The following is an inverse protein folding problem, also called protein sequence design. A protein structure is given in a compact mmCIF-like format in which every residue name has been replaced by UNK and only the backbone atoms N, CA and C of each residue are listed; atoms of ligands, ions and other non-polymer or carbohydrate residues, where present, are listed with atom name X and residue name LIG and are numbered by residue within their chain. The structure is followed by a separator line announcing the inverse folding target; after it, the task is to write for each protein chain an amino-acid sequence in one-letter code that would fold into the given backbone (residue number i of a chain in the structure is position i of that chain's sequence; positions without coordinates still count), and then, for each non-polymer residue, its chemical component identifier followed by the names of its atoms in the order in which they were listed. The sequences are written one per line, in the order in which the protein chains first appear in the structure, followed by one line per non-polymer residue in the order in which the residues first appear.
data_IF_188839005399
#
_entry.id   IF_188839005399
#
_cell.length_a   1.000
_cell.length_b   1.000
_cell.length_c   1.000
_cell.angle_alpha   90.00
_cell.angle_beta   90.00
_cell.angle_gamma   90.00
#
_symmetry.space_group_name_H-M   'P 1'
#
loop_
_entity.id
_entity.type
_entity.pdbx_description
1 polymer ?
#
# COMPACT_ATOMS: atom_id res chain seq x y z
N UNK A 1 -9.46 -2.04 9.44
CA UNK A 1 -9.37 -1.81 8.42
C UNK A 1 -8.63 -0.85 7.64
N UNK A 2 -7.89 -1.30 6.43
CA UNK A 2 -7.10 -0.59 5.59
C UNK A 2 -7.28 -0.57 4.50
N UNK A 3 -7.60 0.36 3.91
CA UNK A 3 -8.25 0.79 2.60
C UNK A 3 -7.30 1.35 1.71
N UNK A 4 -5.95 1.45 2.22
CA UNK A 4 -4.66 1.66 1.31
C UNK A 4 -4.65 1.09 -0.17
N UNK A 5 -5.43 -0.01 -0.41
CA UNK A 5 -5.25 -0.71 -1.84
C UNK A 5 -6.11 -1.91 -1.57
N UNK A 6 -7.51 -1.44 -2.76
CA UNK A 6 -8.74 -2.07 -3.20
C UNK A 6 -8.44 -2.72 -4.60
N UNK A 7 -8.22 -3.83 -4.86
CA UNK A 7 -8.70 -4.29 -6.25
C UNK A 7 -9.76 -4.51 -6.63
N UNK A 8 -10.42 -3.65 -7.67
CA UNK A 8 -12.00 -4.19 -7.77
C UNK A 8 -11.85 -4.01 -9.50
N UNK A 9 -12.84 -4.57 -10.60
CA UNK A 9 -13.27 -4.27 -11.27
C UNK A 9 -14.54 -3.13 -11.53
N UNK A 10 -14.52 -2.71 -13.03
CA UNK A 10 -15.73 -2.18 -13.37
C UNK A 10 -17.04 -2.12 -12.78
N UNK A 11 -18.37 -1.65 -11.76
CA UNK A 11 -19.57 -1.82 -10.98
C UNK A 11 -19.29 -2.74 -9.86
N UNK A 12 -17.77 -2.36 -9.53
CA UNK A 12 -17.73 -2.59 -8.33
C UNK A 12 -18.29 -1.85 -7.14
N UNK A 13 -20.05 -2.12 -6.23
CA UNK A 13 -20.58 -1.36 -5.62
C UNK A 13 -19.78 -0.68 -4.19
N UNK A 14 -18.84 -2.05 -4.08
CA UNK A 14 -18.01 -1.47 -2.54
C UNK A 14 -17.56 0.30 -2.65
N UNK A 15 -16.49 0.49 -4.24
CA UNK A 15 -15.88 1.25 -4.55
C UNK A 15 -16.51 2.54 -4.71
N UNK A 16 -18.06 1.99 -5.55
CA UNK A 16 -18.58 3.27 -5.86
C UNK A 16 -19.51 3.89 -4.59
N UNK A 17 -19.83 3.00 -3.98
CA UNK A 17 -20.69 3.91 -2.98
C UNK A 17 -19.55 4.21 -2.19
N UNK A 18 -17.98 3.65 -1.62
CA UNK A 18 -16.88 4.63 -1.08
C UNK A 18 -16.91 6.01 -1.58
N UNK A 19 -16.38 5.32 -3.21
CA UNK A 19 -16.34 6.86 -3.64
C UNK A 19 -17.35 8.14 -3.41
N UNK A 20 -18.72 8.05 -3.84
CA UNK A 20 -19.52 8.50 -3.36
C UNK A 20 -19.76 9.30 -1.90
N UNK A 21 -18.95 8.12 -0.68
CA UNK A 21 -19.17 8.79 0.26
C UNK A 21 -18.14 10.04 0.33
N UNK A 22 -16.84 9.78 -0.06
CA UNK A 22 -16.00 10.19 0.02
C UNK A 22 -16.23 11.72 -0.78
N UNK A 23 -16.54 11.65 -2.17
CA UNK A 23 -17.38 13.30 -2.49
C UNK A 23 -18.29 13.93 -2.07
N UNK A 24 -19.21 13.33 -0.85
CA UNK A 24 -20.48 13.93 -0.34
C UNK A 24 -19.71 14.62 1.08
N UNK A 25 -18.50 14.14 1.14
CA UNK A 25 -18.15 14.68 2.07
C UNK A 25 -16.91 15.57 1.87
N UNK A 26 -16.50 16.05 0.85
CA UNK A 26 -15.74 16.94 0.25
C UNK A 26 -17.01 18.01 0.13
N UNK A 27 -17.57 17.63 -0.43
CA UNK A 27 -18.67 18.82 -1.55
C UNK A 27 -19.31 19.56 0.23
N UNK A 28 -19.08 19.08 1.50
CA UNK A 28 -20.05 19.86 2.39
C UNK A 28 -18.64 20.23 4.10
N UNK A 29 -17.22 19.10 3.74
CA UNK A 29 -16.47 19.72 4.60
C UNK A 29 -15.24 20.49 4.11
N UNK A 30 -15.12 21.68 4.50
CA UNK A 30 -14.12 22.86 4.03
C UNK A 30 -12.89 23.18 4.88
N UNK A 31 -12.61 22.09 5.91
CA UNK A 31 -11.49 22.55 6.83
C UNK A 31 -10.50 21.24 6.42
N UNK A 32 -9.45 20.95 7.06
CA UNK A 32 -8.26 20.31 6.93
C UNK A 32 -8.55 18.67 7.36
N UNK A 33 -8.35 17.91 6.30
CA UNK A 33 -8.47 16.65 6.83
C UNK A 33 -7.35 15.53 7.42
N UNK A 34 -7.95 15.00 8.38
CA UNK A 34 -7.72 13.95 8.80
C UNK A 34 -7.06 13.32 8.14
N UNK A 35 -6.15 12.83 7.49
CA UNK A 35 -5.24 11.45 7.19
C UNK A 35 -5.76 10.29 7.07
N UNK A 36 -6.57 9.83 7.80
CA UNK A 36 -7.27 8.54 8.18
C UNK A 36 -8.79 8.78 8.05
N UNK A 37 -9.61 9.69 7.26
CA UNK A 37 -10.63 9.98 7.24
C UNK A 37 -11.21 9.36 6.38
N UNK A 38 -10.46 8.85 5.16
CA UNK A 38 -10.89 8.21 3.62
C UNK A 38 -10.82 6.32 4.76
N UNK A 39 -10.30 6.13 5.54
CA UNK A 39 -10.28 4.50 6.08
C UNK A 39 -11.26 4.70 6.86
N UNK A 40 -11.64 5.89 7.83
CA UNK A 40 -13.13 5.67 9.16
C UNK A 40 -14.53 5.93 8.00
N UNK A 41 -14.39 6.55 6.76
CA UNK A 41 -15.59 6.46 6.25
C UNK A 41 -15.60 4.98 5.34
N UNK A 42 -14.54 4.44 4.82
CA UNK A 42 -14.94 3.37 4.36
C UNK A 42 -15.12 2.05 5.46
N UNK A 43 -15.20 2.10 6.74
CA UNK A 43 -14.55 1.51 7.82
C UNK A 43 -16.59 1.65 8.37
N UNK A 44 -17.02 3.15 8.22
CA UNK A 44 -18.36 3.22 8.35
C UNK A 44 -19.55 2.84 7.40
N UNK A 45 -18.96 3.14 6.27
CA UNK A 45 -19.79 2.31 4.83
C UNK A 45 -19.86 0.72 4.83
N UNK A 46 -18.88 0.33 5.52
CA UNK A 46 -18.83 -1.56 5.29
C UNK A 46 -19.57 -2.18 6.83
N UNK A 47 -19.64 -1.35 7.89
CA UNK A 47 -20.31 -1.44 9.13
C UNK A 47 -22.21 -1.18 8.41
N UNK A 48 -22.33 -0.06 8.19
CA UNK A 48 -23.71 0.11 8.33
C UNK A 48 -24.15 -0.05 7.01
N UNK A 49 -23.88 -0.42 5.49
CA UNK A 49 -24.36 -0.83 4.41
C UNK A 49 -24.60 -2.30 4.33
N UNK A 50 -25.12 -2.93 4.53
CA UNK A 50 -25.44 -4.34 4.36
C UNK A 50 -24.77 -5.37 2.64
N UNK A 51 -25.08 -4.06 1.73
CA UNK A 51 -24.72 -4.66 0.03
C UNK A 51 -22.59 -4.42 0.65
N UNK A 52 -22.49 -2.92 0.88
CA UNK A 52 -20.90 -3.28 1.09
C UNK A 52 -20.42 -3.94 2.11
N UNK A 53 -20.94 -4.49 3.03
CA UNK A 53 -20.28 -5.48 4.21
C UNK A 53 -20.66 -6.98 3.64
N UNK A 54 -21.32 -7.08 2.51
CA UNK A 54 -21.52 -8.44 1.79
C UNK A 54 -20.25 -8.41 0.73
N UNK A 55 -19.94 -7.46 0.23
CA UNK A 55 -18.97 -7.35 -0.86
C UNK A 55 -17.38 -7.61 -0.15
N UNK A 56 -17.08 -6.56 0.86
CA UNK A 56 -16.14 -6.75 2.03
C UNK A 56 -15.75 -7.82 2.34
N UNK A 57 -16.96 -8.47 3.08
CA UNK A 57 -16.54 -10.58 3.82
C UNK A 57 -16.27 -10.90 2.85
N UNK A 58 -16.69 -11.27 1.39
CA UNK A 58 -15.87 -11.82 -0.08
C UNK A 58 -14.92 -11.66 -0.14
N UNK A 59 -13.93 -10.18 0.09
CA UNK A 59 -12.50 -10.18 -0.69
C UNK A 59 -11.70 -11.21 -0.44
N UNK A 60 -10.73 -11.57 -0.97
CA UNK A 60 -9.68 -12.13 0.29
C UNK A 60 -8.64 -11.22 0.83
N UNK A 61 -8.88 -11.98 2.10
CA UNK A 61 -7.85 -11.30 3.18
C UNK A 61 -6.32 -11.49 2.29
N UNK A 62 -5.90 -9.79 3.02
CA UNK A 62 -4.76 -10.10 3.02
C UNK A 62 -3.65 -9.33 4.04
N UNK A 63 -2.59 -10.24 4.57
CA UNK A 63 -1.72 -9.54 5.06
C UNK A 63 -1.14 -8.40 4.99
N UNK A 64 -1.12 -7.61 6.21
CA UNK A 64 -0.08 -6.55 6.15
C UNK A 64 1.00 -6.26 6.28
N UNK A 65 1.50 -7.44 7.46
CA UNK A 65 2.86 -7.71 8.12
C UNK A 65 3.88 -8.12 6.86
N UNK A 66 3.54 -9.04 5.65
CA UNK A 66 4.84 -9.15 4.41
C UNK A 66 4.63 -7.87 3.77
N UNK A 67 4.08 -7.22 4.14
CA UNK A 67 4.13 -5.55 2.68
C UNK A 67 5.07 -4.56 3.31
N UNK A 68 5.61 -5.07 5.12
CA UNK A 68 6.51 -4.04 5.68
C UNK A 68 7.43 -4.74 5.64
N UNK A 69 7.52 -6.19 5.67
CA UNK A 69 8.76 -7.15 5.54
C UNK A 69 10.43 -6.82 4.95
N UNK A 70 10.25 -6.13 3.74
CA UNK A 70 11.28 -5.67 3.03
C UNK A 70 11.98 -4.92 3.18
N UNK A 71 11.47 -3.99 3.97
CA UNK A 71 12.32 -2.74 4.12
C UNK A 71 12.09 -2.44 5.58
N UNK A 72 11.65 -3.11 6.47
CA UNK A 72 12.03 -2.86 8.40
C UNK A 72 12.46 -3.95 8.54
N UNK A 73 12.92 -5.29 7.92
CA UNK A 73 13.51 -6.12 7.96
C UNK A 73 15.06 -6.00 7.73
N UNK A 74 15.07 -6.14 6.09
CA UNK A 74 15.96 -6.40 5.87
C UNK A 74 16.43 -5.20 5.03
N UNK A 75 16.26 -4.23 5.05
CA UNK A 75 16.54 -3.33 3.86
C UNK A 75 18.18 -2.89 4.18
N UNK A 76 18.69 -2.59 5.47
CA UNK A 76 20.50 -2.46 5.27
C UNK A 76 21.40 -4.02 5.16
N UNK A 77 20.63 -5.18 5.22
CA UNK A 77 21.08 -6.37 4.68
C UNK A 77 21.71 -5.83 3.53
N UNK A 78 22.85 -6.91 3.19
CA UNK A 78 23.64 -7.09 1.64
C UNK A 78 22.62 -7.89 0.52
N UNK A 79 22.40 -6.99 -0.47
CA UNK A 79 21.55 -7.33 -1.21
C UNK A 79 22.20 -9.15 -1.91
N UNK A 80 21.17 -9.87 -1.79
CA UNK A 80 21.10 -11.50 -2.53
C UNK A 80 19.54 -11.48 -3.14
N UNK A 81 19.90 -11.83 -4.09
CA UNK A 81 18.41 -12.55 -4.89
C UNK A 81 17.83 -13.22 -4.45
N UNK A 82 18.64 -14.00 -3.25
CA UNK A 82 17.59 -15.30 -3.11
C UNK A 82 16.78 -14.52 -1.41
N UNK A 83 17.59 -13.49 -0.72
CA UNK A 83 16.75 -12.43 0.39
C UNK A 83 15.72 -11.95 -0.10
N UNK A 84 15.96 -11.43 -1.00
CA UNK A 84 14.90 -10.06 -1.90
C UNK A 84 13.73 -10.57 -2.28
N UNK A 85 14.18 -12.18 -2.93
CA UNK A 85 12.95 -12.85 -3.12
C UNK A 85 11.93 -13.16 -1.97
N UNK A 86 12.59 -13.96 -0.79
CA UNK A 86 12.06 -14.02 -0.11
C UNK A 86 11.15 -13.44 0.39
N UNK A 87 11.56 -12.28 1.01
CA UNK A 87 11.26 -10.67 1.94
C UNK A 87 9.65 -10.19 0.65
N UNK A 88 9.99 -10.68 -0.44
CA UNK A 88 9.25 -10.44 -1.60
C UNK A 88 8.03 -10.88 -2.26
N UNK A 89 8.25 -12.66 -1.69
CA UNK A 89 7.20 -13.17 -2.46
C UNK A 89 5.47 -13.26 -1.71
N UNK A 90 5.68 -13.28 -0.16
CA UNK A 90 4.67 -13.09 0.42
C UNK A 90 3.56 -12.14 0.05
N UNK A 91 3.87 -10.74 -0.79
CA UNK A 91 3.26 -9.70 -0.94
C UNK A 91 3.32 -9.25 -2.69
N UNK A 92 2.37 -8.48 -2.99
CA UNK A 92 2.19 -8.36 -4.44
C UNK A 92 2.57 -6.78 -4.55
N UNK A 93 3.06 -6.36 -3.22
CA UNK A 93 3.98 -5.19 -3.23
C UNK A 93 4.40 -4.87 -1.66
N UNK A 94 5.56 -4.06 -2.01
CA UNK A 94 6.25 -3.81 -0.95
C UNK A 94 5.96 -2.23 -0.21
N UNK A 95 5.80 -2.06 1.30
CA UNK A 95 5.73 -0.80 1.46
C UNK A 95 7.52 -0.12 1.85
N UNK A 96 7.87 1.10 1.58
CA UNK A 96 9.49 1.40 1.32
C UNK A 96 8.90 2.95 2.21
N UNK A 97 9.87 3.40 3.07
CA UNK A 97 9.68 4.74 3.91
C UNK A 97 11.12 5.49 3.30
N UNK A 98 10.33 6.67 2.47
CA UNK A 98 11.35 8.11 1.98
C UNK A 98 11.85 8.53 3.05
N UNK A 99 11.43 8.52 4.49
CA UNK A 99 11.95 9.31 5.51
C UNK A 99 12.95 8.19 6.69
N UNK A 100 13.48 7.42 5.76
CA UNK A 100 14.51 6.74 6.76
C UNK A 100 16.08 7.17 6.29
N UNK A 101 17.08 6.50 7.29
CA UNK A 101 18.48 7.29 6.91
C UNK A 101 19.24 6.29 5.64
N UNK A 102 18.61 5.01 5.47
CA UNK A 102 19.11 4.44 4.19
C UNK A 102 18.00 4.80 3.11
N UNK A 103 16.84 5.52 2.68
CA UNK A 103 16.72 5.95 1.44
C UNK A 103 17.10 7.42 0.96
N UNK A 104 17.80 7.49 2.18
CA UNK A 104 18.18 9.27 1.97
C UNK A 104 20.05 8.55 1.39
N UNK A 105 20.30 7.77 2.33
CA UNK A 105 22.14 7.39 1.98
C UNK A 105 21.68 5.64 2.26
N UNK A 106 21.54 4.99 1.21
CA UNK A 106 21.79 3.59 1.36
C UNK A 106 23.50 3.16 1.23
N UNK A 107 23.09 1.96 2.28
CA UNK A 107 24.37 1.35 2.31
C UNK A 107 25.00 0.48 1.32
N UNK A 108 26.18 1.21 0.50
CA UNK A 108 26.59 -0.09 -0.45
C UNK A 108 26.68 -1.16 -0.84
N UNK A 109 25.17 -1.65 -1.60
CA UNK A 109 25.26 -3.22 -1.77
C UNK A 109 24.12 -3.82 -1.22
N UNK A 110 23.39 -3.06 0.07
CA UNK A 110 22.80 -3.36 0.82
C UNK A 110 21.01 -3.87 -0.52
N UNK A 111 19.98 -3.79 -0.12
CA UNK A 111 18.71 -4.07 -0.28
C UNK A 111 18.12 -2.76 -0.94
N UNK A 112 18.23 -2.22 0.04
CA UNK A 112 18.02 -0.52 -0.16
C UNK A 112 18.66 0.56 -1.72
N UNK A 113 20.63 -0.14 -1.18
CA UNK A 113 20.84 0.49 -2.59
C UNK A 113 20.71 0.12 -4.19
N UNK A 114 20.54 -1.37 -3.94
CA UNK A 114 19.77 -2.06 -4.84
C UNK A 114 18.60 -1.70 -5.62
N UNK A 115 17.59 -1.53 -4.91
CA UNK A 115 16.55 -1.23 -4.74
C UNK A 115 16.35 0.63 -5.76
N UNK A 116 17.27 1.79 -5.06
CA UNK A 116 16.92 2.95 -5.61
C UNK A 116 18.50 3.35 -6.35
N UNK A 117 19.18 2.61 -6.36
CA UNK A 117 20.52 2.77 -7.53
C UNK A 117 20.81 2.14 -8.58
N UNK A 118 20.38 0.76 -8.24
CA UNK A 118 20.65 -0.28 -9.94
C UNK A 118 19.34 -0.81 -10.19
N UNK A 119 18.34 -1.28 -9.19
CA UNK A 119 17.48 -1.83 -10.21
C UNK A 119 16.19 -0.91 -11.39
N UNK A 120 16.45 0.34 -10.83
CA UNK A 120 15.41 0.96 -12.59
C UNK A 120 16.73 1.72 -13.31
N UNK A 121 18.13 1.06 -13.11
CA UNK A 121 18.76 1.87 -14.16
C UNK A 121 19.26 1.19 -15.37
N UNK A 122 18.24 -0.13 -15.44
CA UNK A 122 18.54 -0.91 -17.09
C UNK A 122 17.92 -0.13 -17.40
N UNK A 123 17.81 0.55 -18.44
CA UNK A 123 17.51 0.92 -19.83
C UNK A 123 17.42 2.40 -20.83
N UNK A 124 18.88 2.54 -20.66
CA UNK A 124 18.88 3.95 -21.86
C UNK A 124 20.39 3.56 -22.31
N UNK A 125 20.31 2.11 -23.36
CA UNK A 125 21.10 1.93 -24.58
C UNK A 125 20.61 2.71 -25.94
N UNK A 126 20.55 4.16 -25.92
CA UNK A 126 20.26 4.73 -27.00
C UNK A 126 21.23 3.71 -28.53
#
# INVERSE_FOLDING_TARGET
MQNCFIRARKGSYLLAAWRQMILNFWTREPREFDYFMHQLMFKSLVEHDPVAKKYFDAMPHIDQAPTHALWWSVANEPYTKKLFKEYTSGAFFQKTTYNSPWAKNPIPGSIADEMINHMYKTKTKK
#
